data_IF_064432352214
#
_entry.id   IF_064432352214
#
_cell.length_a   1.000
_cell.length_b   1.000
_cell.length_c   1.000
_cell.angle_alpha   90.00
_cell.angle_beta   90.00
_cell.angle_gamma   90.00
#
_symmetry.space_group_name_H-M   'P 1'
#
loop_
_entity.id
_entity.type
_entity.pdbx_description
1 polymer ?
#
# COMPACT_ATOMS: atom_id res chain seq x y z
N UNK A 1 11.13 -65.36 28.50
CA UNK A 1 10.61 -66.67 26.54
C UNK A 1 9.66 -66.66 27.00
N UNK A 2 8.99 -67.25 25.63
CA UNK A 2 7.69 -66.88 24.74
C UNK A 2 7.68 -65.74 24.50
N UNK A 3 8.05 -65.41 22.81
CA UNK A 3 7.63 -66.20 21.45
C UNK A 3 6.85 -65.67 20.77
N UNK A 4 7.60 -64.73 19.88
CA UNK A 4 6.40 -64.22 19.02
C UNK A 4 5.96 -65.16 17.79
N UNK A 5 4.98 -65.13 17.88
CA UNK A 5 4.05 -65.41 16.34
C UNK A 5 3.21 -66.69 17.14
N UNK A 6 1.13 -65.94 16.73
CA UNK A 6 0.04 -66.13 16.61
C UNK A 6 -0.73 -65.14 17.94
N UNK A 7 -1.15 -64.02 17.14
CA UNK A 7 -2.52 -64.15 16.85
C UNK A 7 -3.00 -63.06 15.64
N UNK A 8 -3.62 -63.99 14.98
CA UNK A 8 -4.23 -63.59 13.64
C UNK A 8 -5.91 -64.33 14.04
N UNK A 9 -6.45 -63.09 14.00
CA UNK A 9 -7.91 -63.17 13.80
C UNK A 9 -8.99 -62.35 14.82
N UNK A 10 -8.96 -61.27 13.98
CA UNK A 10 -10.71 -60.51 14.05
C UNK A 10 -10.74 -59.66 13.61
N UNK A 11 -11.47 -59.92 12.40
CA UNK A 11 -11.79 -58.95 11.59
C UNK A 11 -12.86 -57.90 11.60
N UNK A 12 -12.41 -56.74 11.84
CA UNK A 12 -13.19 -55.88 12.34
C UNK A 12 -12.80 -55.32 10.70
N UNK A 13 -14.58 -54.93 10.29
CA UNK A 13 -15.03 -54.19 9.14
C UNK A 13 -14.16 -52.70 9.50
N UNK A 14 -13.37 -51.99 8.62
CA UNK A 14 -12.99 -50.56 8.57
C UNK A 14 -14.06 -49.93 7.30
N UNK A 15 -15.06 -48.89 7.94
CA UNK A 15 -15.95 -47.96 7.59
C UNK A 15 -14.74 -47.78 6.09
N UNK A 16 -15.11 -47.51 4.69
CA UNK A 16 -14.95 -46.70 3.56
C UNK A 16 -14.53 -45.77 4.29
N UNK A 17 -13.84 -45.08 4.91
CA UNK A 17 -13.45 -43.28 4.67
C UNK A 17 -14.04 -43.52 3.15
N UNK A 18 -14.98 -42.33 3.23
CA UNK A 18 -15.69 -41.40 1.96
C UNK A 18 -14.21 -40.38 1.48
N UNK A 19 -13.75 -40.71 0.63
CA UNK A 19 -12.78 -39.69 0.18
C UNK A 19 -13.70 -38.47 0.12
N UNK A 20 -13.00 -37.05 0.70
CA UNK A 20 -13.60 -35.81 0.97
C UNK A 20 -13.29 -35.34 -0.55
N UNK A 21 -13.86 -35.50 -1.59
CA UNK A 21 -14.16 -35.24 -2.89
C UNK A 21 -14.88 -33.41 -2.29
N UNK A 22 -13.10 -33.02 -2.48
CA UNK A 22 -13.38 -31.19 -2.46
C UNK A 22 -14.48 -30.77 -3.58
N UNK A 23 -15.60 -30.95 -3.48
CA UNK A 23 -16.64 -30.12 -4.46
C UNK A 23 -16.15 -28.94 -4.76
N UNK A 24 -15.39 -28.74 -6.17
CA UNK A 24 -15.39 -27.23 -6.87
C UNK A 24 -16.90 -26.61 -6.25
N UNK A 25 -16.22 -25.64 -5.28
CA UNK A 25 -17.47 -24.70 -4.53
C UNK A 25 -17.30 -23.89 -6.42
N UNK A 26 -18.56 -23.73 -6.98
CA UNK A 26 -18.59 -23.35 -8.03
C UNK A 26 -18.71 -22.03 -7.99
N UNK A 27 -18.28 -21.12 -7.51
CA UNK A 27 -18.04 -19.38 -7.71
C UNK A 27 -19.62 -18.70 -7.65
N UNK A 28 -20.24 -19.22 -6.86
CA UNK A 28 -21.52 -18.50 -7.07
C UNK A 28 -21.78 -17.15 -6.90
N UNK A 29 -22.21 -16.18 -8.09
CA UNK A 29 -21.60 -14.91 -8.47
C UNK A 29 -21.63 -13.95 -6.82
N UNK A 30 -22.25 -14.07 -5.86
CA UNK A 30 -22.18 -13.06 -4.40
C UNK A 30 -21.00 -13.21 -4.09
N UNK A 31 -20.37 -14.26 -3.94
CA UNK A 31 -19.16 -14.73 -3.00
C UNK A 31 -18.18 -14.18 -3.45
N UNK A 32 -17.07 -14.39 -2.56
CA UNK A 32 -15.72 -14.23 -2.69
C UNK A 32 -15.01 -15.54 -3.02
N UNK A 33 -13.63 -15.81 -3.43
CA UNK A 33 -13.27 -17.13 -3.16
C UNK A 33 -13.09 -17.97 -1.89
N UNK A 34 -12.56 -17.13 -0.86
CA UNK A 34 -13.01 -17.26 0.43
C UNK A 34 -14.27 -17.55 0.90
N UNK A 35 -15.22 -17.20 0.03
CA UNK A 35 -16.99 -17.53 0.63
C UNK A 35 -17.30 -16.38 1.25
N UNK A 36 -16.48 -15.45 1.84
CA UNK A 36 -17.31 -14.21 2.25
C UNK A 36 -18.59 -13.37 0.84
N UNK A 37 -19.45 -13.18 1.71
CA UNK A 37 -20.54 -12.53 0.79
C UNK A 37 -20.39 -11.38 0.15
N UNK A 38 -20.11 -11.16 -1.15
CA UNK A 38 -20.14 -9.64 -2.02
C UNK A 38 -21.40 -8.85 -1.75
N UNK A 39 -21.40 -8.03 -0.45
CA UNK A 39 -22.35 -7.08 -0.01
C UNK A 39 -22.31 -5.80 -0.79
N UNK A 40 -23.37 -4.88 -1.29
CA UNK A 40 -23.35 -3.69 -1.77
C UNK A 40 -23.03 -2.93 -0.75
N UNK A 41 -21.82 -2.09 -0.65
CA UNK A 41 -21.40 -0.33 0.62
C UNK A 41 -23.08 0.27 -0.12
N UNK A 42 -23.70 0.63 0.94
CA UNK A 42 -24.94 1.60 1.21
C UNK A 42 -23.99 2.90 1.31
N UNK A 43 -23.87 3.74 -0.24
CA UNK A 43 -23.40 4.21 -0.57
C UNK A 43 -24.28 5.63 -0.15
N UNK A 44 -24.35 6.40 0.89
CA UNK A 44 -25.69 7.96 1.09
C UNK A 44 -24.41 8.44 1.86
N UNK A 45 -25.29 9.96 1.47
CA UNK A 45 -24.19 11.23 2.26
C UNK A 45 -24.22 11.54 3.95
N UNK A 46 -25.60 10.78 4.36
CA UNK A 46 -25.70 11.17 5.59
C UNK A 46 -24.80 9.60 6.30
N UNK A 47 -24.31 9.02 5.66
CA UNK A 47 -23.19 8.10 6.17
C UNK A 47 -21.97 8.76 6.02
N UNK A 48 -21.65 9.89 5.26
CA UNK A 48 -20.32 10.56 5.06
C UNK A 48 -19.61 10.59 6.25
N UNK A 49 -18.69 10.73 6.71
CA UNK A 49 -17.73 10.86 7.75
C UNK A 49 -16.79 11.58 7.99
N UNK A 50 -15.75 12.00 6.80
CA UNK A 50 -14.64 12.99 6.33
C UNK A 50 -14.60 12.80 4.64
N UNK A 51 -14.29 14.08 4.47
CA UNK A 51 -13.64 14.10 2.76
C UNK A 51 -12.00 14.46 3.26
N UNK A 52 -11.43 14.19 2.81
CA UNK A 52 -9.64 14.86 2.82
C UNK A 52 -9.39 14.75 1.36
N UNK A 53 -8.31 15.39 1.42
CA UNK A 53 -7.46 15.63 -0.02
C UNK A 53 -5.88 15.61 0.14
N UNK A 54 -5.14 14.42 -0.48
CA UNK A 54 -3.61 14.45 -0.01
C UNK A 54 -2.79 14.80 -0.83
N UNK A 55 -1.63 14.96 -1.60
CA UNK A 55 -0.59 15.24 -2.50
C UNK A 55 0.45 14.36 -2.43
N UNK A 56 0.39 13.67 -3.56
CA UNK A 56 1.39 12.52 -4.00
C UNK A 56 2.83 13.06 -4.68
N UNK A 57 4.35 13.40 -3.45
CA UNK A 57 4.77 13.42 -4.22
C UNK A 57 5.45 12.47 -5.83
N UNK A 58 5.36 13.02 -6.82
CA UNK A 58 5.06 12.87 -8.11
C UNK A 58 6.67 13.34 -8.82
N UNK A 59 7.29 12.39 -9.80
CA UNK A 59 8.36 12.34 -10.15
C UNK A 59 8.52 11.49 -11.47
N UNK A 60 7.93 12.78 -13.20
CA UNK A 60 7.87 11.43 -14.08
C UNK A 60 9.23 10.87 -14.46
N UNK A 61 10.08 10.43 -13.61
CA UNK A 61 11.03 9.61 -14.13
C UNK A 61 11.23 8.93 -13.03
N UNK A 62 10.33 8.70 -11.89
CA UNK A 62 9.97 7.48 -11.21
C UNK A 62 11.08 8.12 -9.87
N UNK A 63 10.61 7.68 -8.97
CA UNK A 63 11.51 8.05 -7.06
C UNK A 63 13.16 8.10 -7.67
N UNK A 64 13.22 8.77 -6.69
CA UNK A 64 14.76 9.08 -6.26
C UNK A 64 15.44 8.29 -5.27
N UNK A 65 16.09 7.03 -5.01
CA UNK A 65 17.20 6.52 -4.63
C UNK A 65 18.55 6.40 -4.53
N UNK A 66 19.29 7.06 -4.45
CA UNK A 66 21.18 7.43 -4.43
C UNK A 66 21.72 8.21 -3.84
N UNK A 67 22.98 7.66 -3.30
CA UNK A 67 23.46 8.50 -2.42
C UNK A 67 24.31 9.63 -2.74
N UNK A 68 24.68 10.75 -2.45
CA UNK A 68 25.59 11.67 -2.95
C UNK A 68 25.98 12.54 -1.47
N UNK A 69 27.34 12.55 -1.94
CA UNK A 69 28.28 13.70 -0.88
C UNK A 69 28.30 15.01 -0.99
N UNK A 70 28.09 15.48 0.64
CA UNK A 70 27.60 17.00 0.59
C UNK A 70 28.51 17.30 1.69
N UNK A 71 29.29 18.39 1.25
CA UNK A 71 30.14 18.47 2.47
C UNK A 71 31.31 17.13 3.23
N UNK A 72 30.75 17.33 4.38
CA UNK A 72 31.47 16.29 5.20
C UNK A 72 30.14 15.01 5.86
N UNK A 73 28.88 15.05 5.26
CA UNK A 73 27.76 14.13 4.91
C UNK A 73 27.68 13.59 3.66
N UNK A 74 26.91 12.64 3.98
CA UNK A 74 26.66 11.33 2.80
C UNK A 74 25.37 11.35 3.03
N UNK A 75 24.12 12.76 2.22
CA UNK A 75 22.98 12.29 2.09
C UNK A 75 22.30 10.56 0.76
N UNK A 76 21.13 10.56 1.49
CA UNK A 76 21.31 8.98 0.73
C UNK A 76 19.61 9.68 0.33
N UNK A 77 19.10 10.26 -0.66
CA UNK A 77 17.75 10.32 -1.26
C UNK A 77 16.57 8.99 -1.05
N UNK A 78 15.73 9.12 -1.04
CA UNK A 78 14.31 8.36 -0.90
C UNK A 78 13.27 9.23 -1.08
N UNK A 79 12.74 9.44 -1.98
CA UNK A 79 11.75 10.32 -2.40
C UNK A 79 11.08 9.86 -3.72
N UNK A 80 9.70 10.88 -3.93
CA UNK A 80 9.41 11.14 -5.24
C UNK A 80 8.31 9.86 -5.99
N UNK A 81 7.59 9.04 -4.53
CA UNK A 81 7.04 7.43 -5.09
C UNK A 81 5.93 7.80 -5.81
N UNK A 82 5.09 8.77 -6.24
CA UNK A 82 4.00 8.88 -6.85
C UNK A 82 2.69 8.29 -5.97
N UNK A 83 2.40 7.61 -6.49
CA UNK A 83 1.10 6.67 -6.16
C UNK A 83 1.75 5.39 -5.65
N UNK A 84 2.84 4.71 -5.15
CA UNK A 84 2.96 3.92 -4.72
C UNK A 84 3.80 3.80 -3.20
N UNK A 85 3.81 5.29 -2.53
CA UNK A 85 4.32 5.80 -1.33
C UNK A 85 4.49 5.34 -0.09
N UNK A 86 2.95 4.24 -0.45
CA UNK A 86 2.88 3.44 0.70
C UNK A 86 3.82 2.04 0.51
N UNK A 87 2.86 1.61 -0.85
CA UNK A 87 3.61 0.07 -1.40
C UNK A 87 5.27 0.07 -1.54
N UNK A 88 6.11 0.88 -1.56
CA UNK A 88 7.21 1.26 -2.29
C UNK A 88 8.14 1.18 -0.76
N UNK A 89 7.66 2.06 0.41
CA UNK A 89 7.50 2.22 1.43
C UNK A 89 9.46 1.79 2.23
N UNK A 90 8.90 0.20 1.74
CA UNK A 90 9.85 -0.88 2.24
C UNK A 90 11.07 -0.96 1.62
N UNK A 91 10.85 -1.07 0.59
CA UNK A 91 11.60 -1.52 -0.90
C UNK A 91 12.83 -0.26 -0.82
N UNK A 92 12.19 0.65 -1.11
CA UNK A 92 13.58 2.02 -1.25
C UNK A 92 13.78 2.22 -0.02
N UNK A 93 13.28 2.10 1.02
CA UNK A 93 13.87 1.99 1.89
C UNK A 93 15.04 1.23 2.77
N UNK A 94 14.65 -0.18 1.87
CA UNK A 94 16.15 -1.04 1.96
C UNK A 94 17.45 -0.83 1.08
N UNK A 95 16.77 -0.34 -0.12
CA UNK A 95 17.98 -0.27 -1.41
C UNK A 95 18.76 1.49 -0.46
N UNK A 96 17.85 2.45 0.59
CA UNK A 96 18.27 3.33 0.61
C UNK A 96 19.67 2.94 1.79
N UNK A 97 19.06 1.83 3.11
CA UNK A 97 19.86 1.21 3.96
C UNK A 97 21.23 0.49 3.27
N UNK A 98 20.95 -0.25 2.41
CA UNK A 98 21.95 -0.83 1.49
C UNK A 98 23.40 0.34 0.84
N UNK A 99 22.71 1.23 0.66
CA UNK A 99 23.92 2.45 0.07
C UNK A 99 24.32 3.03 1.79
N UNK A 100 23.56 3.56 2.68
CA UNK A 100 24.08 3.57 4.02
C UNK A 100 25.33 2.92 4.74
N UNK A 101 25.05 1.47 4.21
CA UNK A 101 26.05 0.68 4.67
C UNK A 101 27.61 0.38 3.88
N UNK A 102 27.15 1.05 2.98
CA UNK A 102 28.80 1.18 2.51
C UNK A 102 29.73 2.29 3.06
N UNK A 103 29.02 3.14 4.14
CA UNK A 103 29.73 4.03 4.71
C UNK A 103 30.05 3.50 6.13
N UNK A 104 31.29 3.87 6.51
CA UNK A 104 31.93 3.72 8.10
C UNK A 104 31.33 4.00 8.76
N UNK A 105 29.71 4.60 8.97
CA UNK A 105 29.04 5.49 10.11
C UNK A 105 28.01 4.47 10.45
N UNK A 106 28.10 4.34 11.63
CA UNK A 106 26.64 3.73 12.49
C UNK A 106 25.54 4.64 13.22
N UNK A 107 25.60 5.89 12.56
CA UNK A 107 24.46 6.97 13.45
C UNK A 107 23.83 7.65 11.88
N UNK A 108 22.60 7.89 12.11
CA UNK A 108 21.86 8.18 10.97
C UNK A 108 20.66 9.29 11.27
N UNK A 109 20.62 10.54 10.25
CA UNK A 109 19.52 11.21 10.30
C UNK A 109 18.44 10.88 9.56
N UNK A 110 17.29 10.41 9.90
CA UNK A 110 16.34 10.48 8.86
C UNK A 110 14.80 11.47 8.83
N UNK A 111 15.14 12.04 7.72
CA UNK A 111 14.35 13.23 7.43
C UNK A 111 12.74 12.94 7.08
N UNK A 112 11.69 12.84 7.84
CA UNK A 112 10.16 12.71 7.40
C UNK A 112 9.78 11.61 8.45
N UNK A 113 8.96 12.20 8.46
CA UNK A 113 8.38 10.58 9.31
C UNK A 113 6.77 9.88 8.81
N UNK A 114 6.67 10.77 7.46
CA UNK A 114 5.86 9.22 6.30
C UNK A 114 6.56 7.77 6.15
N UNK A 115 5.25 7.07 5.57
CA UNK A 115 5.69 5.86 5.79
C UNK A 115 6.96 5.39 5.31
N UNK A 116 7.85 5.84 3.86
CA UNK A 116 9.55 5.91 3.58
C UNK A 116 10.23 5.83 5.03
N UNK A 117 9.84 6.84 5.51
CA UNK A 117 10.87 7.89 6.89
C UNK A 117 10.84 6.86 7.78
N UNK A 118 9.61 6.13 7.97
CA UNK A 118 9.22 5.01 9.55
C UNK A 118 10.16 3.34 8.95
N UNK A 119 10.03 3.50 7.60
CA UNK A 119 10.73 2.32 7.08
C UNK A 119 11.93 2.03 7.11
N UNK A 120 12.63 3.37 6.66
CA UNK A 120 14.11 3.43 6.59
C UNK A 120 14.18 3.30 8.15
N UNK A 121 13.69 4.60 9.32
CA UNK A 121 14.18 4.65 10.34
C UNK A 121 14.46 2.80 11.20
N UNK A 122 13.32 2.10 11.06
CA UNK A 122 13.05 0.38 11.28
C UNK A 122 14.29 -0.22 10.60
N UNK A 123 14.46 -0.12 9.87
CA UNK A 123 15.60 -0.77 8.87
C UNK A 123 17.15 -0.52 9.34
N UNK A 124 17.18 0.57 9.46
CA UNK A 124 18.41 1.07 10.13
C UNK A 124 18.73 0.56 11.75
N UNK A 125 17.83 0.89 12.49
CA UNK A 125 17.75 0.33 13.62
C UNK A 125 17.89 -1.20 13.98
N UNK A 126 17.37 -1.62 12.97
CA UNK A 126 17.45 -3.32 12.59
C UNK A 126 18.91 -3.88 12.63
N UNK A 127 19.73 -2.53 11.71
CA UNK A 127 20.61 -3.04 11.22
C UNK A 127 22.54 -2.39 12.36
N UNK A 128 21.32 -2.17 13.44
CA UNK A 128 22.41 -1.35 14.90
C UNK A 128 22.68 -0.08 15.04
N UNK A 129 22.23 0.87 13.95
CA UNK A 129 22.31 2.06 13.74
C UNK A 129 21.65 3.00 14.88
N UNK A 130 22.47 4.03 15.61
CA UNK A 130 21.87 4.73 16.18
C UNK A 130 20.95 5.94 15.02
N UNK A 131 19.41 6.25 15.13
CA UNK A 131 18.79 6.86 14.15
C UNK A 131 18.16 7.87 15.40
N UNK A 132 17.76 8.84 14.66
CA UNK A 132 16.94 10.12 14.72
C UNK A 132 16.40 10.45 13.43
N UNK A 133 14.98 10.79 13.95
CA UNK A 133 13.78 11.28 12.69
C UNK A 133 13.72 12.83 13.27
N UNK A 134 14.14 13.59 12.26
CA UNK A 134 13.48 15.08 12.06
C UNK A 134 12.33 15.20 11.08
N UNK A 135 10.69 15.62 11.69
CA UNK A 135 9.91 15.39 10.50
C UNK A 135 8.95 17.10 11.08
N UNK A 136 8.71 17.81 10.11
CA UNK A 136 7.81 19.06 10.20
C UNK A 136 5.99 18.00 11.07
N UNK A 137 5.34 17.05 9.43
CA UNK A 137 4.95 16.70 10.25
C UNK A 137 4.84 15.36 11.20
N UNK A 138 3.65 14.48 11.87
CA UNK A 138 3.64 13.46 12.00
C UNK A 138 2.86 12.73 12.20
N UNK A 139 2.67 11.06 11.95
CA UNK A 139 1.18 10.35 11.88
C UNK A 139 0.04 11.18 13.18
N UNK A 140 -1.06 11.75 12.78
CA UNK A 140 -1.65 11.37 11.90
C UNK A 140 -1.97 12.23 10.45
N UNK A 141 -0.91 12.88 10.79
CA UNK A 141 -0.86 14.76 10.23
C UNK A 141 -0.08 14.51 8.65
N UNK A 142 0.49 13.04 7.95
CA UNK A 142 1.18 12.87 6.86
C UNK A 142 0.53 12.61 5.85
N UNK A 143 1.45 12.80 4.20
CA UNK A 143 0.68 12.43 3.38
C UNK A 143 0.59 11.14 3.56
N UNK A 144 1.08 10.02 3.73
CA UNK A 144 0.89 8.69 3.68
C UNK A 144 -0.10 8.49 4.70
N UNK A 145 -0.75 9.27 5.27
CA UNK A 145 -2.28 8.62 6.55
C UNK A 145 -3.46 9.05 5.39
N UNK A 146 -3.46 9.98 4.19
CA UNK A 146 -4.15 9.78 3.56
C UNK A 146 -4.37 8.88 2.35
N UNK A 147 -3.14 8.04 1.94
CA UNK A 147 -3.39 6.73 1.17
C UNK A 147 -4.21 5.99 1.37
N UNK A 148 -4.52 5.43 0.25
CA UNK A 148 -5.65 4.66 0.22
C UNK A 148 -5.31 3.02 1.06
N UNK A 149 -4.41 2.22 0.61
CA UNK A 149 -3.38 1.15 1.51
C UNK A 149 -3.29 -0.15 0.57
N UNK A 150 -3.62 -0.18 -0.40
CA UNK A 150 -3.83 -1.68 -1.43
C UNK A 150 -2.36 -1.57 -1.52
N UNK A 151 -1.79 -2.68 -1.58
CA UNK A 151 -0.80 -3.32 -2.18
C UNK A 151 -0.96 -3.82 -4.15
N UNK A 152 -0.53 -1.91 -4.58
CA UNK A 152 -0.06 -1.72 -5.86
C UNK A 152 0.54 -0.68 -6.41
N UNK A 153 1.77 -0.88 -6.48
CA UNK A 153 2.90 -0.08 -6.80
C UNK A 153 2.19 0.81 -8.19
N UNK A 154 1.29 1.51 -8.68
CA UNK A 154 1.11 1.86 -9.45
C UNK A 154 1.29 3.54 -9.38
N UNK A 155 0.87 4.23 -10.89
CA UNK A 155 1.25 5.65 -10.98
C UNK A 155 2.38 6.30 -10.11
N UNK A 156 3.57 5.33 -10.35
CA UNK A 156 5.09 5.87 -9.74
C UNK A 156 6.01 6.37 -10.55
N UNK A 157 5.57 6.53 -11.93
CA UNK A 157 6.42 6.86 -13.21
C UNK A 157 5.51 7.54 -14.26
N UNK A 158 6.08 7.76 -15.02
CA UNK A 158 5.43 8.45 -16.73
C UNK A 158 6.11 7.30 -17.77
N UNK A 159 5.67 6.32 -17.92
CA UNK A 159 5.87 5.20 -19.09
C UNK A 159 7.18 5.56 -19.86
N UNK A 160 6.98 6.87 -20.57
CA UNK A 160 7.69 7.27 -21.77
C UNK A 160 9.64 7.63 -21.01
N UNK A 161 9.41 8.03 -19.85
CA UNK A 161 9.89 9.32 -19.01
C UNK A 161 11.65 8.24 -17.80
N UNK A 162 11.35 6.98 -18.35
CA UNK A 162 11.70 5.85 -17.50
C UNK A 162 12.89 5.27 -17.98
N UNK A 163 14.43 4.78 -17.50
CA UNK A 163 15.71 4.23 -17.56
C UNK A 163 15.08 2.73 -17.49
N UNK A 164 15.63 2.01 -18.39
CA UNK A 164 15.77 0.62 -17.91
C UNK A 164 16.93 0.65 -16.96
N UNK A 165 17.80 1.15 -15.95
CA UNK A 165 18.46 1.13 -14.90
C UNK A 165 17.02 1.84 -13.50
N UNK A 166 16.23 2.56 -13.80
CA UNK A 166 15.33 2.91 -12.90
C UNK A 166 14.39 1.33 -12.93
N UNK A 167 14.01 1.00 -14.04
CA UNK A 167 12.73 -0.11 -14.19
C UNK A 167 13.17 -1.38 -13.37
N UNK A 168 14.49 -1.81 -13.50
CA UNK A 168 15.46 -2.69 -12.68
C UNK A 168 15.12 -2.29 -11.23
N UNK A 169 15.96 -0.91 -10.91
CA UNK A 169 15.80 -0.68 -9.00
C UNK A 169 13.99 -0.48 -8.55
N UNK A 170 13.38 0.14 -9.74
CA UNK A 170 11.72 -0.80 -9.04
C UNK A 170 11.23 -1.63 -8.86
N UNK A 171 12.07 -2.78 -9.59
CA UNK A 171 11.55 -3.83 -9.59
C UNK A 171 12.18 -4.71 -7.88
N UNK A 172 13.19 -4.10 -7.85
CA UNK A 172 14.05 -4.41 -6.77
C UNK A 172 13.28 -4.16 -5.62
N UNK A 173 12.79 -2.91 -5.66
CA UNK A 173 12.35 -2.17 -4.71
C UNK A 173 10.64 -2.55 -4.46
N UNK A 174 10.24 -2.92 -5.36
CA UNK A 174 8.66 -4.04 -5.43
C UNK A 174 9.16 -5.40 -4.60
N UNK A 175 9.45 -6.20 -4.88
CA UNK A 175 10.32 -7.76 -4.55
C UNK A 175 10.71 -7.44 -3.02
N UNK A 176 11.57 -6.76 -2.45
CA UNK A 176 11.96 -6.11 -1.15
C UNK A 176 10.36 -6.02 -0.52
N UNK A 177 9.67 -4.75 -1.29
CA UNK A 177 8.73 -4.29 -0.25
C UNK A 177 7.43 -5.31 0.03
N UNK A 178 7.25 -6.10 -1.25
CA UNK A 178 6.22 -6.96 -1.20
C UNK A 178 6.63 -7.84 0.01
N UNK A 179 8.18 -8.52 0.28
CA UNK A 179 8.54 -9.24 1.01
C UNK A 179 8.44 -9.25 2.74
N UNK A 180 8.74 -7.64 2.72
CA UNK A 180 8.67 -6.57 4.14
C UNK A 180 6.79 -6.61 4.72
N UNK A 181 5.97 -7.00 3.93
CA UNK A 181 4.77 -6.50 4.21
C UNK A 181 4.35 -7.71 4.14
N UNK A 182 4.54 -8.58 3.41
CA UNK A 182 4.15 -10.49 3.91
C UNK A 182 4.75 -10.58 5.28
N UNK A 183 5.65 -10.13 6.01
CA UNK A 183 5.70 -10.80 7.33
C UNK A 183 5.01 -9.38 8.62
N UNK A 184 4.54 -8.40 8.08
CA UNK A 184 3.67 -7.53 8.16
C UNK A 184 2.20 -7.87 8.81
N UNK A 185 2.17 -8.52 7.69
CA UNK A 185 0.73 -9.14 7.83
C UNK A 185 0.11 -9.87 9.50
N UNK A 186 -1.05 -9.11 9.89
CA UNK A 186 -1.03 -8.98 11.11
C UNK A 186 -2.31 -7.65 11.90
N UNK A 187 -3.02 -7.67 12.84
CA UNK A 187 -3.57 -6.74 13.28
C UNK A 187 -2.70 -5.62 13.81
N UNK A 188 -1.72 -5.54 14.34
CA UNK A 188 -0.57 -4.58 15.17
C UNK A 188 -0.28 -3.62 14.40
N UNK A 189 -0.35 -4.00 12.70
CA UNK A 189 0.00 -3.28 11.67
C UNK A 189 -1.04 -3.08 11.12
N UNK A 190 -2.05 -3.64 10.96
CA UNK A 190 -3.12 -3.23 10.19
C UNK A 190 -2.70 -3.51 8.32
N UNK A 191 -1.99 -4.50 8.35
CA UNK A 191 -1.96 -5.57 7.05
C UNK A 191 -2.79 -7.04 6.77
N UNK A 192 -3.45 -6.83 5.91
CA UNK A 192 -4.13 -8.39 5.41
C UNK A 192 -4.20 -8.57 4.20
N UNK A 193 -4.84 -9.38 4.11
CA UNK A 193 -5.05 -10.32 2.47
C UNK A 193 -6.29 -9.97 2.78
N UNK A 194 -6.59 -9.31 1.66
CA UNK A 194 -8.20 -9.50 1.02
C UNK A 194 -8.52 -9.85 -0.39
N UNK A 195 -9.63 -9.80 -1.02
CA UNK A 195 -9.90 -10.30 -2.53
C UNK A 195 -10.03 -8.78 -2.88
N UNK A 196 -9.48 -8.72 -4.64
CA UNK A 196 -9.45 -7.42 -4.94
C UNK A 196 -10.65 -7.63 -6.24
N UNK A 197 -11.25 -6.47 -7.02
CA UNK A 197 -11.81 -6.77 -8.08
C UNK A 197 -11.58 -5.86 -8.48
N UNK A 198 -11.00 -5.92 -10.23
CA UNK A 198 -10.88 -5.14 -11.07
C UNK A 198 -12.37 -5.27 -12.15
N UNK A 199 -12.11 -3.74 -12.53
CA UNK A 199 -13.61 -3.46 -13.06
C UNK A 199 -12.82 -2.82 -14.34
N UNK A 200 -12.84 -3.14 -15.66
CA UNK A 200 -12.46 -2.58 -16.80
C UNK A 200 -13.09 -2.89 -17.87
N UNK A 201 -12.99 -2.37 -19.16
CA UNK A 201 -12.87 -3.40 -20.30
C UNK A 201 -12.09 -4.45 -20.51
N UNK A 202 -10.87 -4.41 -20.30
CA UNK A 202 -9.48 -5.46 -20.31
C UNK A 202 -8.82 -5.45 -19.14
N UNK A 203 -9.22 -5.88 -18.47
CA UNK A 203 -8.90 -5.27 -16.93
C UNK A 203 -7.75 -6.62 -16.58
N UNK A 204 -7.32 -7.17 -17.66
CA UNK A 204 -5.84 -8.65 -17.97
C UNK A 204 -4.97 -8.01 -18.81
N UNK A 205 -5.01 -6.57 -19.47
CA UNK A 205 -3.99 -6.53 -20.12
C UNK A 205 -2.69 -6.87 -20.60
N UNK A 206 -2.35 -7.48 -22.01
CA UNK A 206 -0.40 -8.14 -21.47
C UNK A 206 0.43 -6.79 -21.17
N UNK A 207 1.28 -7.09 -19.64
CA UNK A 207 2.33 -6.02 -19.40
C UNK A 207 2.12 -5.14 -18.52
N UNK A 208 1.12 -5.34 -18.09
CA UNK A 208 0.57 -5.16 -16.94
C UNK A 208 0.97 -4.91 -15.56
N UNK A 209 0.97 -4.20 -14.76
CA UNK A 209 1.48 -4.72 -13.44
C UNK A 209 1.27 -6.00 -13.00
N UNK A 210 -0.40 -6.29 -12.64
CA UNK A 210 -1.15 -7.74 -12.22
C UNK A 210 -0.72 -8.89 -13.62
N UNK A 211 -0.01 -8.92 -14.39
CA UNK A 211 0.08 -9.72 -15.29
C UNK A 211 1.64 -10.20 -15.11
N UNK A 212 2.41 -9.25 -15.17
CA UNK A 212 3.78 -9.25 -15.40
C UNK A 212 4.57 -9.66 -13.66
N UNK A 213 3.55 -9.26 -12.54
CA UNK A 213 4.00 -9.78 -11.43
C UNK A 213 3.29 -10.53 -11.05
N UNK A 214 2.50 -11.38 -11.77
CA UNK A 214 1.36 -12.73 -10.96
C UNK A 214 2.02 -13.14 -9.76
N UNK A 215 2.91 -13.37 -9.64
CA UNK A 215 3.62 -14.16 -8.52
C UNK A 215 3.11 -13.21 -7.27
N UNK A 216 3.56 -11.65 -7.15
CA UNK A 216 2.62 -11.10 -6.37
C UNK A 216 0.94 -11.11 -6.12
N UNK A 217 0.06 -11.58 -6.83
CA UNK A 217 -1.39 -11.32 -6.95
C UNK A 217 -1.74 -12.44 -6.97
N UNK A 218 -1.76 -13.58 -5.86
CA UNK A 218 -2.57 -14.70 -5.51
C UNK A 218 -4.15 -15.06 -6.12
N UNK A 219 -4.72 -16.03 -6.16
CA UNK A 219 -5.70 -16.74 -6.51
C UNK A 219 -6.59 -15.48 -7.93
N UNK A 220 -5.29 -15.40 -8.69
CA UNK A 220 -5.86 -14.63 -10.04
C UNK A 220 -6.43 -14.87 -10.78
N UNK A 221 -8.33 -14.71 -11.06
CA UNK A 221 -9.00 -15.66 -12.34
C UNK A 221 -9.74 -13.98 -12.93
N UNK A 222 -10.05 -14.18 -13.99
CA UNK A 222 -11.05 -13.54 -14.73
C UNK A 222 -12.35 -14.39 -14.83
N UNK A 223 -13.53 -13.62 -14.72
CA UNK A 223 -14.79 -14.03 -14.10
C UNK A 223 -15.51 -13.37 -15.34
N UNK A 224 -16.35 -14.49 -15.08
CA UNK A 224 -18.25 -14.08 -16.30
C UNK A 224 -18.37 -13.69 -15.61
N UNK A 225 -19.65 -12.94 -16.08
CA UNK A 225 -20.78 -12.14 -15.66
C UNK A 225 -21.83 -12.88 -14.89
N UNK A 226 -21.55 -14.62 -14.74
CA UNK A 226 -22.26 -15.27 -13.92
C UNK A 226 -21.56 -15.44 -12.46
N UNK A 227 -20.30 -15.18 -12.22
CA UNK A 227 -19.67 -15.82 -11.39
C UNK A 227 -18.88 -14.53 -10.55
N UNK A 228 -19.84 -12.99 -10.68
CA UNK A 228 -19.86 -11.80 -10.16
C UNK A 228 -20.93 -10.79 -10.36
N UNK A 229 -21.10 -9.91 -9.06
CA UNK A 229 -22.09 -9.59 -8.82
C UNK A 229 -22.20 -8.13 -9.46
N UNK A 230 -21.25 -7.75 -10.01
CA UNK A 230 -21.17 -6.27 -10.71
C UNK A 230 -21.66 -6.09 -11.71
N UNK A 231 -22.27 -5.07 -12.10
CA UNK A 231 -22.97 -4.54 -13.46
C UNK A 231 -21.74 -4.35 -14.65
N UNK A 232 -20.83 -5.30 -14.93
CA UNK A 232 -19.70 -5.22 -15.42
C UNK A 232 -19.54 -6.49 -16.44
N UNK A 233 -18.77 -6.49 -17.44
CA UNK A 233 -18.86 -7.39 -18.73
C UNK A 233 -17.49 -7.96 -18.12
N UNK A 234 -16.24 -7.68 -17.89
CA UNK A 234 -15.23 -8.30 -17.51
C UNK A 234 -14.71 -7.68 -16.15
N UNK A 235 -14.36 -9.00 -15.42
CA UNK A 235 -13.79 -8.42 -13.96
C UNK A 235 -12.49 -9.71 -13.76
N UNK A 236 -11.47 -9.00 -13.54
CA UNK A 236 -10.11 -9.46 -13.05
C UNK A 236 -10.27 -9.66 -11.18
N UNK A 237 -10.52 -11.20 -11.06
CA UNK A 237 -10.47 -11.10 -9.60
C UNK A 237 -8.45 -11.46 -9.01
N UNK A 238 -8.41 -10.88 -7.97
CA UNK A 238 -7.27 -11.53 -7.15
C UNK A 238 -7.56 -11.22 -6.03
N UNK A 239 -6.18 -11.93 -5.09
CA UNK A 239 -5.74 -11.33 -3.66
C UNK A 239 -4.99 -10.60 -3.47
N UNK A 240 -4.57 -9.33 -2.88
CA UNK A 240 -3.83 -8.54 -2.64
C UNK A 240 -3.89 -8.31 -1.12
N UNK A 241 -2.82 -7.11 -0.79
CA UNK A 241 -2.64 -6.35 0.80
C UNK A 241 -3.21 -5.61 1.14
N UNK A 242 -4.08 -4.95 1.76
CA UNK A 242 -4.58 -4.30 2.87
C UNK A 242 -3.58 -3.41 3.52
N UNK A 243 -2.94 -2.08 3.31
CA UNK A 243 -2.15 -1.63 4.57
C UNK A 243 -3.43 -0.58 4.92
N UNK A 244 -3.45 -0.52 6.41
CA UNK A 244 -4.80 0.37 6.52
C UNK A 244 -3.53 1.85 7.38
N UNK A 245 -3.14 2.58 6.83
CA UNK A 245 -2.36 3.84 7.41
C UNK A 245 -2.76 4.40 8.77
N UNK A 246 -4.10 4.33 9.05
CA UNK A 246 -4.33 4.36 10.38
C UNK A 246 -4.06 4.10 11.54
N UNK A 247 -3.31 2.29 11.65
CA UNK A 247 -3.22 1.59 11.85
C UNK A 247 -1.54 1.56 11.93
N UNK A 248 -1.35 1.60 10.52
CA UNK A 248 0.19 0.79 10.10
C UNK A 248 1.18 2.22 10.57
N UNK A 249 0.72 3.32 10.61
CA UNK A 249 1.93 4.43 11.20
C UNK A 249 2.05 4.32 12.37
N UNK A 250 0.75 5.02 12.97
CA UNK A 250 1.03 4.64 14.62
C UNK A 250 1.61 3.86 14.74
N UNK A 251 1.71 2.21 14.62
CA UNK A 251 2.09 1.12 14.89
C UNK A 251 3.40 1.06 15.10
N UNK A 252 4.36 1.83 13.54
CA UNK A 252 5.71 1.69 13.02
C UNK A 252 6.09 2.84 13.73
N UNK A 253 5.93 4.04 14.49
CA UNK A 253 6.07 5.33 14.73
C UNK A 253 6.67 5.01 16.56
N UNK A 254 6.04 3.71 16.91
CA UNK A 254 5.29 3.36 18.20
C UNK A 254 6.82 2.45 18.44
N UNK A 255 6.79 1.38 17.35
CA UNK A 255 7.78 0.71 17.27
C UNK A 255 9.14 1.23 17.16
N UNK A 256 9.44 2.43 16.55
CA UNK A 256 10.42 2.93 16.44
C UNK A 256 11.08 3.46 17.72
N UNK A 257 10.14 4.25 18.43
CA UNK A 257 10.32 5.05 19.96
C UNK A 257 10.64 3.80 21.23
N UNK A 258 9.81 2.76 20.78
CA UNK A 258 10.44 1.27 21.71
C UNK A 258 11.65 0.67 21.89
N UNK A 259 12.08 1.08 20.27
CA UNK A 259 13.69 0.65 20.18
C UNK A 259 14.49 1.58 20.77
N UNK A 260 14.48 2.87 20.96
CA UNK A 260 14.86 3.86 21.66
C UNK A 260 15.61 4.65 20.62
N UNK A 261 14.47 5.00 19.65
CA UNK A 261 14.43 6.02 18.50
C UNK A 261 13.79 7.46 18.88
N UNK A 262 14.59 8.48 18.11
CA UNK A 262 14.11 9.83 18.88
C UNK A 262 13.00 10.20 17.52
N UNK A 263 13.14 11.08 17.46
CA UNK A 263 11.64 11.71 16.76
C UNK A 263 11.64 13.21 17.17
N UNK A 264 12.37 14.07 16.60
CA UNK A 264 12.27 15.59 16.59
C UNK A 264 11.30 16.15 15.76
N UNK A 265 10.36 17.00 16.21
CA UNK A 265 9.98 18.21 15.45
C UNK A 265 10.25 18.78 15.30
N UNK A 266 10.52 18.59 13.52
CA UNK A 266 11.68 20.31 13.48
C UNK A 266 11.56 20.31 11.91
N UNK A 267 11.10 21.65 11.03
CA UNK A 267 10.83 22.00 9.89
C UNK A 267 12.32 22.54 9.48
N UNK A 268 12.82 22.30 7.99
CA UNK A 268 13.86 22.89 7.68
C UNK A 268 13.74 23.72 6.56
N UNK A 269 14.67 25.02 6.55
CA UNK A 269 14.18 25.49 5.00
C UNK A 269 14.49 25.33 3.92
N UNK A 270 16.31 24.75 4.08
CA UNK A 270 17.11 24.31 3.41
C UNK A 270 18.17 23.76 3.09
N UNK A 271 18.65 23.01 2.49
CA UNK A 271 20.16 21.62 2.25
C UNK A 271 20.57 22.26 3.32
N UNK A 272 21.33 23.42 3.48
CA UNK A 272 22.35 24.18 4.18
C UNK A 272 22.00 23.74 6.29
N UNK A 273 20.84 24.08 6.65
CA UNK A 273 20.05 23.60 7.79
C UNK A 273 20.22 22.17 7.96
N UNK A 274 20.10 21.07 6.98
CA UNK A 274 20.25 20.05 7.37
C UNK A 274 21.28 19.43 7.07
N UNK A 275 22.49 19.89 6.49
CA UNK A 275 23.89 19.57 6.84
C UNK A 275 24.44 20.00 8.10
N UNK A 276 24.29 21.15 8.77
CA UNK A 276 24.36 21.19 9.82
C UNK A 276 23.65 20.10 10.99
N UNK A 277 23.29 19.02 10.88
CA UNK A 277 22.66 18.07 12.04
C UNK A 277 24.15 17.28 11.82
N UNK A 278 24.05 16.76 13.58
CA UNK A 278 25.12 16.41 14.01
C UNK A 278 25.87 14.92 13.24
N UNK A 279 24.34 13.75 12.84
CA UNK A 279 24.54 12.76 12.33
C UNK A 279 25.54 13.05 10.67
N UNK A 280 26.60 12.08 10.32
CA UNK A 280 27.36 12.41 9.24
C UNK A 280 26.26 11.52 8.27
N UNK A 281 25.42 10.79 8.22
CA UNK A 281 24.68 9.70 6.99
C UNK A 281 23.29 10.25 7.22
N UNK A 282 22.50 11.31 6.50
CA UNK A 282 21.43 11.79 6.03
C UNK A 282 20.80 10.72 5.47
N UNK A 283 19.33 10.30 5.44
CA UNK A 283 18.36 9.66 5.00
C UNK A 283 17.06 10.88 4.26
N UNK A 284 17.05 11.24 3.23
CA UNK A 284 15.66 12.23 2.61
C UNK A 284 14.84 11.11 2.28
N UNK A 285 13.98 11.36 3.08
CA UNK A 285 12.34 10.75 3.02
C UNK A 285 11.39 11.76 3.39
N UNK A 286 11.57 13.47 2.78
CA UNK A 286 11.17 14.61 2.81
C UNK A 286 9.88 14.60 1.86
N UNK A 287 9.58 13.64 0.88
CA UNK A 287 8.57 13.70 -0.03
C UNK A 287 8.82 15.08 -1.11
N UNK A 288 7.74 15.52 -1.00
CA UNK A 288 7.62 17.02 -1.76
C UNK A 288 8.52 17.89 -1.36
N UNK A 289 8.79 17.63 0.14
CA UNK A 289 9.78 18.79 0.70
C UNK A 289 11.03 18.69 -0.15
N UNK A 290 11.50 17.61 -0.55
CA UNK A 290 13.00 17.12 -1.46
C UNK A 290 12.83 18.55 -2.63
N UNK A 291 11.48 19.25 -2.96
CA UNK A 291 11.55 20.11 -3.81
C UNK A 291 12.26 21.14 -3.44
N UNK A 292 11.69 22.06 -2.29
CA UNK A 292 12.63 23.03 -1.87
C UNK A 292 14.11 22.93 -1.15
N UNK A 293 14.08 21.41 -0.07
CA UNK A 293 15.11 21.41 0.38
C UNK A 293 16.45 20.74 -0.32
N UNK A 294 16.07 20.02 -1.39
CA UNK A 294 17.18 19.82 -2.49
C UNK A 294 17.25 20.18 -3.90
N UNK A 295 16.30 21.33 -4.10
CA UNK A 295 16.28 21.54 -5.69
C UNK A 295 15.66 20.42 -6.52
N UNK A 296 15.05 19.78 -6.27
CA UNK A 296 14.45 18.29 -7.17
C UNK A 296 13.16 19.21 -7.85
N UNK A 297 13.38 20.30 -9.00
CA UNK A 297 12.01 20.80 -9.70
C UNK A 297 11.45 19.69 -10.56
N UNK A 298 11.75 18.32 -11.01
CA UNK A 298 11.25 17.72 -11.40
C UNK A 298 10.14 17.05 -10.58
N UNK A 299 9.89 17.28 -9.50
CA UNK A 299 8.82 17.02 -8.47
C UNK A 299 7.55 17.97 -8.35
N UNK A 300 6.44 17.18 -8.57
CA UNK A 300 5.17 18.05 -8.35
C UNK A 300 4.44 17.46 -8.03
N UNK A 301 3.30 17.93 -7.10
CA UNK A 301 2.53 17.13 -6.54
C UNK A 301 1.11 16.26 -7.37
N UNK A 302 1.01 15.32 -6.88
CA UNK A 302 -0.68 14.81 -7.35
C UNK A 302 -1.37 14.85 -6.14
N UNK A 303 -2.68 15.53 -6.75
CA UNK A 303 -3.84 16.14 -5.69
C UNK A 303 -4.62 14.62 -5.85
N UNK A 304 -5.30 13.80 -4.86
CA UNK A 304 -5.92 13.05 -4.85
C UNK A 304 -6.92 13.25 -3.47
N UNK A 305 -7.72 13.16 -3.81
CA UNK A 305 -9.49 13.28 -2.93
C UNK A 305 -10.19 12.12 -2.72
N UNK A 306 -10.57 11.77 -1.24
CA UNK A 306 -11.08 10.63 -1.03
C UNK A 306 -12.40 11.14 0.14
N UNK A 307 -13.23 10.59 -0.04
CA UNK A 307 -14.36 10.37 1.01
C UNK A 307 -14.70 9.34 2.09
N UNK A 308 -14.67 9.39 3.38
CA UNK A 308 -14.99 8.33 3.62
C UNK A 308 -16.62 8.01 4.35
N UNK A 309 -16.84 6.96 3.99
CA UNK A 309 -18.54 6.26 4.78
C UNK A 309 -18.07 5.84 5.90
N UNK A 310 -19.02 5.52 7.18
CA UNK A 310 -19.05 4.80 8.39
C UNK A 310 -18.69 3.51 7.74
N UNK A 311 -18.44 2.53 8.34
CA UNK A 311 -17.48 1.46 8.74
C UNK A 311 -18.55 0.44 8.20
N UNK A 312 -18.96 -0.72 7.08
CA UNK A 312 -19.89 -1.54 7.03
C UNK A 312 -18.96 -2.90 6.84
N UNK A 313 -19.16 -3.08 8.04
CA UNK A 313 -18.25 -5.15 8.35
C UNK A 313 -18.72 -5.93 7.92
N UNK A 314 -19.70 -5.98 7.02
CA UNK A 314 -20.32 -7.21 6.55
C UNK A 314 -19.52 -6.70 4.95
N UNK A 315 -18.58 -5.63 4.37
CA UNK A 315 -17.90 -5.40 2.82
C UNK A 315 -16.72 -5.41 3.75
N UNK A 316 -16.21 -6.84 2.75
CA UNK A 316 -14.59 -7.05 2.70
C UNK A 316 -13.94 -7.34 1.69
N UNK A 317 -13.97 -6.52 0.58
CA UNK A 317 -13.25 -6.66 -0.88
C UNK A 317 -13.22 -5.43 -1.29
N UNK A 318 -11.99 -5.26 -2.11
CA UNK A 318 -11.48 -4.09 -2.71
C UNK A 318 -12.29 -4.03 -3.84
N UNK A 319 -13.06 -2.89 -4.57
CA UNK A 319 -13.23 -2.68 -6.26
C UNK A 319 -12.04 -1.31 -6.49
N UNK A 320 -11.44 -1.99 -7.82
CA UNK A 320 -10.76 -0.51 -9.17
C UNK A 320 -11.70 -0.63 -9.99
N UNK A 321 -11.41 0.21 -10.02
CA UNK A 321 -12.24 0.46 -11.87
C UNK A 321 -13.46 1.92 -11.99
N UNK A 322 -14.26 1.01 -12.21
CA UNK A 322 -15.46 2.00 -12.85
C UNK A 322 -14.90 3.54 -13.24
N UNK A 323 -14.49 4.14 -14.43
CA UNK A 323 -14.47 5.13 -14.40
C UNK A 323 -13.16 6.06 -13.53
N UNK A 324 -12.48 4.84 -13.20
CA UNK A 324 -11.32 5.40 -12.44
C UNK A 324 -11.44 5.47 -10.58
N UNK A 325 -12.79 5.36 -9.98
CA UNK A 325 -12.84 5.10 -9.31
C UNK A 325 -12.54 3.80 -8.09
N UNK A 326 -12.04 3.71 -6.94
CA UNK A 326 -11.95 3.00 -6.09
C UNK A 326 -12.46 2.83 -4.45
N UNK A 327 -13.00 2.05 -4.06
CA UNK A 327 -13.57 1.44 -3.01
C UNK A 327 -12.86 0.75 -2.05
N UNK A 328 -12.42 0.74 -0.39
CA UNK A 328 -11.45 0.18 0.37
C UNK A 328 -12.19 -0.09 1.61
N UNK A 329 -12.32 -0.92 2.03
CA UNK A 329 -12.97 -1.32 3.16
C UNK A 329 -12.35 -1.27 4.81
N UNK A 330 -11.43 -0.05 4.61
CA UNK A 330 -10.81 -0.22 5.89
C UNK A 330 -11.94 -0.08 7.75
N UNK A 331 -10.99 -0.23 8.29
CA UNK A 331 -12.11 -0.08 9.90
C UNK A 331 -12.23 1.49 10.53
N UNK A 332 -11.37 2.30 9.51
CA UNK A 332 -11.28 3.46 10.11
C UNK A 332 -12.90 4.15 9.02
N UNK A 333 -13.45 3.20 7.77
CA UNK A 333 -14.19 3.67 6.88
C UNK A 333 -14.25 3.16 5.97
N UNK A 334 -15.63 2.70 5.35
CA UNK A 334 -15.64 2.61 3.49
C UNK A 334 -15.02 4.01 2.68
N UNK A 335 -13.67 4.03 2.66
CA UNK A 335 -12.82 4.65 1.69
C UNK A 335 -13.53 5.20 -0.03
N UNK A 336 -13.37 5.78 -0.27
CA UNK A 336 -14.15 6.01 -1.24
C UNK A 336 -13.34 7.05 -2.35
N UNK A 337 -12.40 6.87 -3.34
CA UNK A 337 -11.69 7.57 -4.27
C UNK A 337 -11.81 8.01 -5.33
N UNK A 338 -11.46 8.53 -5.93
CA UNK A 338 -11.34 8.66 -7.20
C UNK A 338 -10.75 10.11 -7.89
N UNK A 339 -9.94 10.90 -7.63
CA UNK A 339 -9.08 12.22 -8.44
C UNK A 339 -7.65 11.64 -8.25
N UNK A 340 -7.14 12.23 -9.37
CA UNK A 340 -5.83 12.21 -9.55
C UNK A 340 -5.54 14.09 -10.38
N UNK A 341 -5.26 14.99 -9.97
CA UNK A 341 -4.83 16.17 -10.27
C UNK A 341 -2.92 16.56 -10.28
N UNK A 342 -2.76 16.28 -11.74
CA UNK A 342 -1.48 16.86 -11.27
C UNK A 342 -0.91 18.76 -11.18
N UNK A 343 -0.32 18.71 -10.65
CA UNK A 343 0.43 20.11 -10.33
C UNK A 343 -0.88 20.97 -9.55
N UNK A 344 -1.81 20.20 -8.67
CA UNK A 344 -2.39 21.07 -7.68
C UNK A 344 -2.07 20.49 -6.27
N UNK A 345 -1.98 21.79 -5.81
CA UNK A 345 -1.14 21.89 -4.69
C UNK A 345 -2.21 22.56 -3.62
N UNK A 346 -3.65 22.61 -3.64
CA UNK A 346 -4.61 22.82 -2.87
C UNK A 346 -5.06 21.43 -2.29
N UNK A 347 -4.97 20.94 -0.60
CA UNK A 347 -4.96 20.67 0.10
C UNK A 347 -6.66 20.25 0.57
N UNK A 348 -7.65 21.31 0.27
CA UNK A 348 -8.69 21.85 0.83
C UNK A 348 -9.55 20.62 -0.22
N UNK A 349 -10.31 19.68 0.28
CA UNK A 349 -11.49 18.48 0.13
C UNK A 349 -12.09 19.75 -1.14
N UNK A 350 -12.73 19.58 -2.34
CA UNK A 350 -13.85 20.20 -3.29
C UNK A 350 -14.82 19.23 -3.20
N UNK A 351 -16.22 19.96 -2.55
CA UNK A 351 -17.61 20.12 -2.51
C UNK A 351 -17.83 18.88 -4.01
N UNK A 352 -17.50 19.73 -4.93
CA UNK A 352 -18.18 19.26 -5.90
C UNK A 352 -17.20 18.05 -6.42
N UNK A 353 -16.35 17.36 -6.33
CA UNK A 353 -15.74 16.20 -6.35
C UNK A 353 -15.81 15.25 -5.49
N UNK A 354 -16.51 15.93 -4.03
CA UNK A 354 -16.90 15.17 -3.27
C UNK A 354 -17.92 14.10 -3.85
N UNK A 355 -19.31 15.45 -4.05
CA UNK A 355 -20.40 14.27 -4.71
C UNK A 355 -20.30 13.70 -5.92
N UNK A 356 -19.36 14.00 -7.04
CA UNK A 356 -18.89 12.94 -7.86
C UNK A 356 -18.50 11.89 -7.73
N UNK A 357 -17.26 11.83 -6.53
CA UNK A 357 -17.42 10.11 -6.35
C UNK A 357 -18.09 9.84 -5.67
N UNK A 358 -19.15 10.65 -4.56
CA UNK A 358 -20.05 9.71 -4.10
C UNK A 358 -21.21 9.02 -4.64
N UNK A 359 -21.57 10.02 -5.60
CA UNK A 359 -22.43 9.74 -7.34
C UNK A 359 -22.23 8.40 -8.03
N UNK A 360 -20.85 8.37 -8.34
CA UNK A 360 -20.29 7.45 -8.97
C UNK A 360 -20.35 5.70 -8.57
N UNK A 361 -20.04 6.42 -7.02
CA UNK A 361 -20.07 4.85 -6.00
C UNK A 361 -21.39 4.41 -6.13
N UNK A 362 -22.36 5.34 -5.47
CA UNK A 362 -23.68 5.03 -5.55
C UNK A 362 -24.37 3.95 -6.55
N UNK A 363 -24.10 4.76 -7.71
CA UNK A 363 -24.75 4.24 -8.99
C UNK A 363 -23.73 2.77 -9.17
N UNK A 364 -22.55 2.54 -9.20
CA UNK A 364 -22.19 1.53 -9.01
C UNK A 364 -22.44 0.41 -8.14
N UNK A 365 -22.49 0.49 -6.99
CA UNK A 365 -23.39 0.13 -5.99
C UNK A 365 -24.72 -0.57 -5.75
N UNK A 366 -25.47 0.67 -6.64
CA UNK A 366 -26.88 0.27 -6.88
C UNK A 366 -27.21 -0.94 -8.31
N UNK A 367 -26.09 -0.94 -8.81
CA UNK A 367 -26.46 -1.56 -9.91
C UNK A 367 -25.56 -2.94 -9.75
N UNK A 368 -25.13 -3.18 -8.41
CA UNK A 368 -24.78 -4.53 -8.02
C UNK A 368 -25.91 -5.50 -7.57
N UNK A 369 -25.99 -6.59 -8.00
CA UNK A 369 -27.08 -7.74 -7.90
C UNK A 369 -26.71 -8.51 -6.85
N UNK A 370 -26.85 -7.85 -5.26
CA UNK A 370 -26.82 -8.37 -4.09
C UNK A 370 -28.15 -8.76 -3.36
N UNK A 371 -28.46 -9.70 -3.19
CA UNK A 371 -29.76 -10.51 -2.86
C UNK A 371 -30.38 -9.99 -2.01
N UNK A 372 -28.91 -9.69 -0.86
CA UNK A 372 -29.13 -9.66 0.58
C UNK A 372 -29.42 -7.99 0.97
N UNK A 373 -29.78 -7.26 -0.22
CA UNK A 373 -29.63 -5.64 -0.36
C UNK A 373 -30.72 -5.05 0.13
#
# INVERSE_FOLDING_TARGET
>A
MINRRQILQSMAALPLLTSCVTTNQKYTGNYTPSGSRLRRVNVSEDRIIRSIAGLRPFRSKGFVVRAEKMDDKVVIHNYGHGGGGITLSWGTSHLAMELASQTQYKRCAILGCGAAGLSAARLMQNAGWEVNIYAKDLPPNTTSNVAGGQWSPTSVYDNDAVSPAFLAQFESAMRHSYRYFQNLVGAKYGVRWISNYMIADNPDEPNSLYSTHSDMYPERSQLKSSQHPFDATHVLHMDTMLIEPAVYLPAMMNDFQIAGGKILVKEFQDTNEVLQLGEPVIINCTGLGSRTLFNDTDLIPIKGQLTFLLPQAEVDYIIIGNGGLYMFPRSDGILLGGTFERNNWDTTPDPKKTREIVDGHRAFFEAMKDPWA
#
